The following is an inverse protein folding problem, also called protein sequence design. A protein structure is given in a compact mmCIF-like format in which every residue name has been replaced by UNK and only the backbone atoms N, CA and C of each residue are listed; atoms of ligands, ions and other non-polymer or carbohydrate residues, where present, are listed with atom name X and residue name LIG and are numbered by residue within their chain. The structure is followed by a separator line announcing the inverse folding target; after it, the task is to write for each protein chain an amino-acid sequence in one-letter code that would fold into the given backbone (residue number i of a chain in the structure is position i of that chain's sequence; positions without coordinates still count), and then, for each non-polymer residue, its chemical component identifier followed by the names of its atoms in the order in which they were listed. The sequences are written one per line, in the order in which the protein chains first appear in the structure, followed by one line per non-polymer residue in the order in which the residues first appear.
data_IF_097159158187
#
_entry.id   IF_097159158187
#
_cell.length_a   1.000
_cell.length_b   1.000
_cell.length_c   1.000
_cell.angle_alpha   90.00
_cell.angle_beta   90.00
_cell.angle_gamma   90.00
#
_symmetry.space_group_name_H-M   'P 1'
#
loop_
_entity.id
_entity.type
_entity.pdbx_description
1 polymer ?
#
# COMPACT_ATOMS: atom_id res chain seq x y z
N UNK A 1 -39.81 -24.80 -0.84
CA UNK A 1 -39.09 -23.35 -0.61
C UNK A 1 -37.48 -23.59 0.77
N UNK A 2 -37.66 -24.37 1.60
CA UNK A 2 -36.08 -24.51 2.42
C UNK A 2 -35.15 -24.87 1.30
N UNK A 3 -35.11 -25.94 0.18
CA UNK A 3 -33.97 -26.44 -1.10
C UNK A 3 -33.45 -24.75 -1.22
N UNK A 4 -34.37 -23.78 -1.46
CA UNK A 4 -33.87 -22.24 -2.49
C UNK A 4 -33.41 -21.79 -1.84
N UNK A 5 -33.84 -21.60 -0.39
CA UNK A 5 -32.84 -20.85 0.88
C UNK A 5 -31.43 -21.36 0.77
N UNK A 6 -31.81 -22.70 1.03
CA UNK A 6 -30.39 -23.39 1.36
C UNK A 6 -29.40 -22.97 -0.41
N UNK A 7 -30.20 -23.20 -1.34
CA UNK A 7 -29.35 -23.08 -2.65
C UNK A 7 -28.36 -21.44 -2.45
N UNK A 8 -29.47 -20.60 -2.02
CA UNK A 8 -29.18 -19.33 -1.98
C UNK A 8 -28.01 -19.02 -1.03
N UNK A 9 -27.92 -19.67 0.05
CA UNK A 9 -27.31 -19.16 0.98
C UNK A 9 -25.97 -20.08 0.78
N UNK A 10 -26.05 -21.00 -0.02
CA UNK A 10 -24.54 -21.92 -0.22
C UNK A 10 -23.93 -20.62 -1.26
N UNK A 11 -24.56 -19.84 -2.38
CA UNK A 11 -24.35 -19.24 -3.32
C UNK A 11 -23.55 -17.71 -2.96
N UNK A 12 -24.44 -17.08 -1.95
CA UNK A 12 -23.54 -16.30 -0.84
C UNK A 12 -22.75 -16.62 -0.32
N UNK A 13 -22.45 -17.85 0.02
CA UNK A 13 -21.40 -17.99 1.05
C UNK A 13 -19.75 -18.30 0.03
N UNK A 14 -19.97 -18.62 -1.26
CA UNK A 14 -18.79 -18.96 -2.32
C UNK A 14 -18.41 -17.71 -2.63
N UNK A 15 -19.82 -16.61 -3.01
CA UNK A 15 -19.18 -15.25 -3.28
C UNK A 15 -17.93 -14.77 -1.91
N UNK A 16 -18.48 -15.37 -0.67
CA UNK A 16 -17.55 -13.78 0.24
C UNK A 16 -16.09 -14.55 0.17
N UNK A 17 -15.47 -16.19 -0.28
CA UNK A 17 -14.60 -16.48 0.10
C UNK A 17 -13.42 -16.14 -1.98
N UNK A 18 -14.16 -15.41 -2.61
CA UNK A 18 -13.37 -14.60 -3.69
C UNK A 18 -12.58 -14.00 -3.98
N UNK A 19 -12.19 -12.98 -2.75
CA UNK A 19 -11.88 -11.66 -1.83
C UNK A 19 -10.25 -12.18 -1.88
N UNK A 20 -9.78 -12.25 -3.30
CA UNK A 20 -8.33 -11.98 -3.95
C UNK A 20 -7.33 -11.40 -3.67
N UNK A 21 -7.10 -10.67 -2.88
CA UNK A 21 -6.44 -8.99 -2.80
C UNK A 21 -5.29 -9.46 -3.80
N UNK A 22 -5.50 -9.42 -5.13
CA UNK A 22 -4.25 -9.44 -6.00
C UNK A 22 -3.94 -7.82 -6.04
N UNK A 23 -2.89 -7.74 -5.56
CA UNK A 23 -1.80 -6.03 -5.28
C UNK A 23 -1.65 -6.15 -6.73
N UNK A 24 -2.00 -5.27 -7.21
CA UNK A 24 -1.50 -4.95 -9.06
C UNK A 24 -0.22 -3.87 -8.96
N UNK A 25 0.35 -3.95 -9.16
CA UNK A 25 1.90 -3.18 -9.70
C UNK A 25 1.37 -1.44 -9.48
N UNK A 26 2.18 -0.96 -8.92
CA UNK A 26 1.59 0.50 -8.61
C UNK A 26 2.63 1.40 -8.68
N UNK A 27 2.98 2.23 -9.10
CA UNK A 27 4.11 3.70 -8.79
C UNK A 27 4.11 3.91 -7.26
N UNK A 28 4.85 4.48 -6.83
CA UNK A 28 5.01 5.18 -5.52
C UNK A 28 3.98 6.34 -5.41
N UNK A 29 3.75 6.96 -6.56
CA UNK A 29 2.86 7.79 -6.39
C UNK A 29 1.08 7.14 -6.60
N UNK A 30 1.21 6.29 -6.78
CA UNK A 30 -0.42 5.77 -6.72
C UNK A 30 -0.17 5.41 -5.22
N UNK A 31 0.54 5.12 -4.89
CA UNK A 31 1.11 4.08 -3.59
C UNK A 31 0.44 4.85 -2.44
N UNK A 32 1.36 6.31 -2.90
CA UNK A 32 0.96 7.58 -1.59
C UNK A 32 -0.62 8.09 -1.61
N UNK A 33 -0.98 8.04 -0.85
CA UNK A 33 -2.56 8.41 -0.56
C UNK A 33 -2.78 10.34 -0.67
N UNK A 34 -1.55 11.09 -0.06
CA UNK A 34 -1.62 11.99 -0.65
C UNK A 34 -1.36 12.76 -1.96
N UNK A 35 -0.77 14.52 -1.65
CA UNK A 35 -0.26 14.82 -2.87
C UNK A 35 1.03 14.82 -2.44
N UNK A 36 2.25 14.59 -3.00
CA UNK A 36 3.47 14.38 -3.02
C UNK A 36 4.22 15.43 -3.26
N UNK A 37 3.54 16.60 -3.90
CA UNK A 37 4.06 18.40 -3.64
C UNK A 37 3.82 18.54 -2.44
N UNK A 38 2.94 18.17 -1.58
CA UNK A 38 2.60 19.03 -0.61
C UNK A 38 3.63 18.45 0.53
N UNK A 39 4.64 17.59 0.58
CA UNK A 39 5.40 16.82 1.40
C UNK A 39 6.36 17.90 1.64
N UNK A 40 6.28 18.12 3.11
CA UNK A 40 7.59 19.15 3.97
C UNK A 40 8.31 18.39 4.59
N UNK A 41 8.44 17.22 5.04
CA UNK A 41 9.23 16.70 5.81
C UNK A 41 10.01 15.16 5.30
N UNK A 42 10.77 14.68 5.07
CA UNK A 42 11.18 13.86 5.14
C UNK A 42 11.85 13.19 6.42
N UNK A 43 11.65 12.16 7.15
CA UNK A 43 11.94 11.26 8.49
C UNK A 43 12.58 10.31 8.31
N UNK A 44 14.24 10.20 8.36
CA UNK A 44 14.80 8.59 8.18
C UNK A 44 15.13 8.33 9.53
N UNK A 45 14.40 6.84 9.97
CA UNK A 45 15.01 6.76 11.57
C UNK A 45 15.64 5.27 11.16
N UNK A 46 16.91 5.50 12.16
CA UNK A 46 18.10 4.18 11.89
C UNK A 46 17.62 3.14 13.07
N UNK A 47 17.92 2.13 12.75
CA UNK A 47 17.75 1.21 13.60
C UNK A 47 18.74 1.13 15.21
N UNK A 48 19.56 2.42 15.38
CA UNK A 48 19.49 2.62 16.32
C UNK A 48 19.05 3.71 17.21
N UNK A 49 17.51 4.26 16.45
CA UNK A 49 17.04 4.93 17.00
C UNK A 49 17.23 6.33 16.44
N UNK A 50 18.31 6.80 15.97
CA UNK A 50 18.60 8.05 15.46
C UNK A 50 17.65 8.51 14.32
N UNK A 51 17.36 9.77 14.36
CA UNK A 51 16.43 9.98 13.38
C UNK A 51 16.73 11.36 12.48
N UNK A 52 17.03 11.31 11.43
CA UNK A 52 17.53 12.17 10.36
C UNK A 52 16.32 12.91 9.78
N UNK A 53 16.49 14.23 9.98
CA UNK A 53 15.05 15.16 9.57
C UNK A 53 15.59 15.69 8.12
N UNK A 54 15.16 15.99 7.28
CA UNK A 54 14.74 16.83 5.49
C UNK A 54 13.93 17.65 5.39
N UNK A 55 13.74 18.92 6.04
CA UNK A 55 12.69 20.11 5.57
C UNK A 55 13.08 21.05 4.51
N UNK A 56 14.25 20.82 3.55
CA UNK A 56 14.65 21.66 2.53
C UNK A 56 13.53 21.24 1.03
N UNK A 57 12.63 22.12 0.85
CA UNK A 57 11.72 22.01 -0.65
C UNK A 57 13.22 21.32 -1.69
N UNK A 58 13.85 22.11 -1.75
CA UNK A 58 14.89 21.99 -3.09
C UNK A 58 15.83 20.70 -2.87
N UNK A 59 15.69 19.77 -1.83
CA UNK A 59 16.29 18.40 -2.07
C UNK A 59 14.97 17.87 -1.82
N UNK A 60 14.05 17.91 -1.48
CA UNK A 60 12.78 16.69 -0.96
C UNK A 60 11.81 17.01 -2.71
N UNK A 61 11.49 17.96 -3.22
CA UNK A 61 10.87 18.00 -4.86
C UNK A 61 11.79 16.95 -5.67
N UNK A 62 13.09 17.11 -6.15
CA UNK A 62 13.84 16.81 -7.15
C UNK A 62 14.07 14.87 -6.26
N UNK A 63 14.36 15.17 -5.25
CA UNK A 63 13.87 13.65 -4.75
C UNK A 63 12.88 12.79 -5.47
N UNK A 64 11.54 13.51 -4.43
CA UNK A 64 10.73 12.65 -4.75
C UNK A 64 10.04 12.15 -6.51
N UNK A 65 10.52 13.51 -7.13
CA UNK A 65 9.88 13.34 -8.37
C UNK A 65 11.31 12.17 -9.43
N UNK A 66 12.67 12.11 -8.39
CA UNK A 66 12.90 10.63 -8.83
C UNK A 66 12.38 9.40 -9.05
N UNK A 67 11.76 8.96 -7.59
CA UNK A 67 11.05 8.39 -7.02
C UNK A 67 9.79 8.02 -7.54
N UNK A 68 8.80 8.83 -7.90
CA UNK A 68 7.25 8.77 -7.93
C UNK A 68 7.25 8.20 -8.92
N UNK A 69 7.84 7.59 -10.36
CA UNK A 69 7.54 6.68 -11.37
C UNK A 69 8.06 5.24 -10.84
N UNK A 70 8.63 4.93 -9.94
CA UNK A 70 9.08 3.66 -8.88
C UNK A 70 7.93 2.84 -9.17
N UNK A 71 7.36 1.70 -9.89
CA UNK A 71 6.73 0.51 -9.75
C UNK A 71 7.14 -0.07 -8.50
N UNK A 72 6.39 -0.63 -7.38
CA UNK A 72 6.32 -1.81 -6.89
C UNK A 72 5.58 -2.80 -7.24
N UNK A 73 6.37 -4.21 -6.78
CA UNK A 73 5.61 -5.08 -7.56
C UNK A 73 5.51 -5.62 -6.56
N UNK A 74 4.25 -6.16 -6.03
CA UNK A 74 3.89 -6.93 -4.56
C UNK A 74 4.27 -8.62 -5.01
N UNK A 75 4.97 -8.79 -4.32
CA UNK A 75 5.71 -10.23 -4.37
C UNK A 75 4.27 -11.39 -3.90
N UNK A 76 4.20 -12.57 -4.54
CA UNK A 76 3.17 -13.60 -4.14
C UNK A 76 2.75 -13.79 -3.33
N UNK A 77 3.39 -13.55 -1.84
CA UNK A 77 3.46 -14.16 -0.99
C UNK A 77 3.43 -12.82 0.24
N UNK A 78 3.38 -11.74 0.01
CA UNK A 78 3.89 -10.25 0.74
C UNK A 78 2.66 -9.60 1.63
N UNK A 79 1.29 -10.60 1.52
CA UNK A 79 0.12 -10.55 2.76
C UNK A 79 0.64 -10.78 4.03
N UNK A 80 1.82 -12.04 4.55
CA UNK A 80 2.10 -12.10 5.59
C UNK A 80 2.86 -10.72 6.48
N UNK A 81 2.92 -9.81 6.05
CA UNK A 81 3.87 -8.59 6.48
C UNK A 81 2.78 -7.77 7.51
N UNK A 82 3.07 -8.31 8.91
CA UNK A 82 2.72 -7.85 9.95
C UNK A 82 3.62 -6.29 9.96
N UNK A 83 3.13 -5.25 9.41
CA UNK A 83 3.24 -3.74 8.91
C UNK A 83 3.76 -3.43 11.16
N UNK A 84 5.37 -3.36 11.24
CA UNK A 84 5.36 -3.04 13.15
C UNK A 84 5.22 -1.50 13.25
N UNK A 85 4.20 -0.99 14.15
CA UNK A 85 3.90 0.02 14.91
C UNK A 85 4.85 0.63 15.83
#
# INVERSE_FOLDING_TARGET
MKKIYLRLLSTMLILSIAGCLKHEPMTFEEMYSGNLTEVSKIEIRHGNGELKEITDKSIINPWLDSIKDIIFEPSTNQDAGVGYI
#
